data_IF_120849924841
#
_entry.id   IF_120849924841
#
_cell.length_a   1.000
_cell.length_b   1.000
_cell.length_c   1.000
_cell.angle_alpha   90.00
_cell.angle_beta   90.00
_cell.angle_gamma   90.00
#
_symmetry.space_group_name_H-M   'P 1'
#
loop_
_entity.id
_entity.type
_entity.pdbx_description
1 polymer ?
#
# COMPACT_ATOMS: atom_id res chain seq x y z
N UNK A 1 31.72 -6.03 16.40
CA UNK A 1 31.85 -5.67 15.49
C UNK A 1 30.15 -4.65 15.31
N UNK A 2 30.01 -3.49 15.42
CA UNK A 2 29.36 -2.56 14.72
C UNK A 2 28.81 -2.58 13.25
N UNK A 3 27.72 -2.98 13.10
CA UNK A 3 27.35 -3.10 11.64
C UNK A 3 26.72 -1.45 11.76
N UNK A 4 27.04 -0.61 11.00
CA UNK A 4 26.67 0.36 10.46
C UNK A 4 26.60 0.36 8.95
N UNK A 5 24.58 -0.02 8.79
CA UNK A 5 23.73 0.39 7.76
C UNK A 5 24.85 0.90 6.83
N UNK A 6 24.05 0.31 5.28
CA UNK A 6 25.25 1.31 4.43
C UNK A 6 24.43 2.81 4.25
N UNK A 7 24.86 3.92 4.13
CA UNK A 7 24.23 5.45 3.76
C UNK A 7 22.92 4.94 2.42
N UNK A 8 21.79 4.91 2.46
CA UNK A 8 21.08 4.37 1.17
C UNK A 8 20.06 3.56 0.81
N UNK A 9 19.75 3.19 2.19
CA UNK A 9 18.80 1.64 2.15
C UNK A 9 17.26 2.68 2.22
N UNK A 10 16.27 2.35 1.22
CA UNK A 10 15.15 3.19 0.61
C UNK A 10 14.43 3.16 1.82
N UNK A 11 14.04 4.33 2.38
CA UNK A 11 12.99 4.39 3.23
C UNK A 11 11.77 4.06 3.05
N UNK A 12 11.47 4.50 1.84
CA UNK A 12 10.31 4.29 0.72
C UNK A 12 9.61 2.43 0.37
N UNK A 13 9.10 1.95 1.17
CA UNK A 13 8.22 0.88 0.95
C UNK A 13 6.95 1.04 0.19
N UNK A 14 6.31 0.42 -0.94
CA UNK A 14 5.29 0.80 -1.34
C UNK A 14 4.30 -0.95 -1.24
N UNK A 15 3.28 -0.99 -1.44
CA UNK A 15 2.17 -2.05 -0.72
C UNK A 15 0.86 -1.82 -1.70
N UNK A 16 1.08 -3.19 -2.38
CA UNK A 16 0.07 -3.83 -3.42
C UNK A 16 -0.84 -4.60 -2.43
N UNK A 17 -1.89 -4.09 -1.94
CA UNK A 17 -3.08 -4.74 -1.55
C UNK A 17 -4.56 -5.19 -2.37
N UNK A 18 -4.70 -6.70 -2.21
CA UNK A 18 -5.61 -7.12 -3.49
C UNK A 18 -7.16 -7.64 -2.80
N UNK A 19 -6.61 -7.64 -1.76
CA UNK A 19 -8.00 -8.09 -0.74
C UNK A 19 -7.98 -6.93 0.53
N UNK A 20 -9.38 -6.72 0.84
CA UNK A 20 -9.30 -5.51 2.31
C UNK A 20 -8.74 -6.44 3.56
N UNK A 21 -9.02 -7.92 3.45
CA UNK A 21 -8.47 -8.56 4.76
C UNK A 21 -6.78 -8.15 5.51
N UNK A 22 -5.90 -8.65 3.65
CA UNK A 22 -5.15 -8.43 3.47
C UNK A 22 -4.19 -6.95 3.90
N UNK A 23 -4.84 -5.74 3.28
CA UNK A 23 -4.51 -4.04 4.10
C UNK A 23 -4.57 -4.51 5.39
N UNK A 24 -6.12 -4.73 6.12
CA UNK A 24 -6.26 -4.61 7.12
C UNK A 24 -5.64 -5.33 8.41
N UNK A 25 -4.59 -6.30 8.11
CA UNK A 25 -3.54 -6.96 8.89
C UNK A 25 -2.03 -6.23 8.65
N UNK A 26 -2.19 -5.77 7.42
CA UNK A 26 -0.68 -5.12 7.23
C UNK A 26 -0.51 -3.83 7.97
N UNK A 27 -2.10 -2.93 7.94
CA UNK A 27 -2.23 -1.66 8.71
C UNK A 27 -2.13 -1.78 10.41
N UNK A 28 -2.38 -3.21 10.82
CA UNK A 28 -2.52 -3.35 12.28
C UNK A 28 -1.02 -3.60 12.56
N UNK A 29 -0.16 -4.36 11.66
CA UNK A 29 1.46 -4.69 12.02
C UNK A 29 2.09 -3.93 11.81
N UNK A 30 1.86 -2.65 10.67
CA UNK A 30 2.84 -1.48 10.85
C UNK A 30 2.68 -0.33 12.16
N UNK A 31 1.01 -0.88 12.33
CA UNK A 31 1.02 0.38 13.63
C UNK A 31 1.96 -0.45 14.97
N UNK A 32 1.55 -1.80 15.04
CA UNK A 32 2.66 -2.84 16.26
C UNK A 32 4.49 -2.55 15.57
N UNK A 33 4.67 -2.31 14.58
CA UNK A 33 6.04 -1.69 14.47
C UNK A 33 6.44 -0.29 14.68
N UNK A 34 5.72 0.72 14.30
CA UNK A 34 5.79 2.05 14.76
C UNK A 34 5.71 2.12 16.32
N UNK A 35 4.92 1.25 17.00
CA UNK A 35 5.07 0.98 18.16
C UNK A 35 6.00 0.54 19.04
N UNK A 36 6.76 -0.38 18.36
CA UNK A 36 7.78 -1.13 18.94
C UNK A 36 8.90 0.03 18.73
N UNK A 37 9.36 0.23 17.57
CA UNK A 37 10.83 1.08 16.93
C UNK A 37 10.75 2.15 17.90
N UNK A 38 9.85 2.78 18.51
CA UNK A 38 9.77 4.31 19.04
C UNK A 38 10.46 4.92 17.86
N UNK A 39 9.99 5.06 16.74
CA UNK A 39 10.49 5.61 15.60
C UNK A 39 10.09 6.40 15.88
N UNK A 40 10.40 8.21 14.66
CA UNK A 40 9.30 9.19 14.69
C UNK A 40 8.79 9.04 13.66
N UNK A 41 7.83 8.25 13.22
CA UNK A 41 6.81 7.41 11.99
C UNK A 41 5.98 8.58 11.75
N UNK A 42 6.17 9.44 10.73
CA UNK A 42 5.08 10.64 10.65
C UNK A 42 3.57 9.86 9.64
N UNK A 43 3.01 9.70 10.61
CA UNK A 43 1.65 9.14 9.17
C UNK A 43 1.25 10.17 7.93
N UNK A 44 1.67 11.85 8.05
CA UNK A 44 1.96 12.27 7.11
C UNK A 44 2.36 12.52 6.11
N UNK A 45 3.52 11.55 6.16
CA UNK A 45 4.21 11.04 4.92
C UNK A 45 3.88 9.71 4.17
N UNK A 46 2.99 9.30 5.07
CA UNK A 46 2.27 8.12 4.30
C UNK A 46 1.37 8.80 3.05
N UNK A 47 1.06 7.58 2.13
CA UNK A 47 -0.07 7.95 0.98
C UNK A 47 -0.43 6.84 0.79
N UNK A 48 -1.84 7.03 0.76
CA UNK A 48 -2.80 5.83 0.57
C UNK A 48 -3.91 5.61 -0.89
N UNK A 49 -3.78 4.70 -1.79
CA UNK A 49 -4.82 4.65 -2.36
C UNK A 49 -5.67 3.51 -2.45
N UNK A 50 -6.93 3.49 -2.72
CA UNK A 50 -8.14 2.82 -2.84
C UNK A 50 -8.43 2.25 -4.44
N UNK A 51 -8.38 1.33 -4.97
CA UNK A 51 -8.79 1.35 -6.21
C UNK A 51 -10.04 0.35 -6.52
N UNK A 52 -11.48 0.55 -6.60
CA UNK A 52 -12.34 -0.45 -6.90
C UNK A 52 -12.92 0.03 -8.64
N UNK A 53 -13.09 -1.38 -9.07
CA UNK A 53 -13.64 -1.26 -10.88
C UNK A 53 -13.10 -0.37 -11.03
N UNK A 54 -12.06 -0.10 -11.53
CA UNK A 54 -11.18 0.95 -12.83
C UNK A 54 -11.01 2.05 -12.28
N UNK A 55 -11.74 2.92 -10.60
CA UNK A 55 -11.87 4.14 -10.38
C UNK A 55 -11.53 3.88 -8.97
N UNK A 56 -10.58 5.12 -8.51
CA UNK A 56 -9.98 5.43 -7.14
C UNK A 56 -11.69 5.62 -6.42
N UNK A 57 -11.26 5.00 -5.67
CA UNK A 57 -12.71 4.74 -4.12
C UNK A 57 -12.50 5.88 -3.40
N UNK A 58 -12.94 6.88 -3.36
CA UNK A 58 -13.15 8.00 -2.32
C UNK A 58 -13.86 7.91 -1.16
N UNK A 59 -14.05 6.90 -1.00
CA UNK A 59 -15.33 6.37 0.54
C UNK A 59 -13.95 5.42 1.35
N UNK A 60 -13.18 5.02 0.66
CA UNK A 60 -12.02 4.22 2.12
C UNK A 60 -11.06 5.65 2.42
N UNK A 61 -11.26 5.37 3.63
CA UNK A 61 -10.19 6.17 4.43
C UNK A 61 -9.47 5.12 5.12
N UNK A 62 -7.70 5.24 5.12
CA UNK A 62 -7.13 4.11 6.15
C UNK A 62 -6.36 4.70 7.18
N UNK A 63 -6.57 3.82 7.99
CA UNK A 63 -5.90 4.66 9.80
C UNK A 63 -4.47 3.53 10.09
N UNK A 64 -3.48 4.46 11.34
CA UNK A 64 -2.57 4.06 11.51
C UNK A 64 -2.41 5.03 12.65
N UNK A 65 -1.87 4.52 13.70
CA UNK A 65 -1.50 4.73 15.24
C UNK A 65 -2.94 6.03 15.17
N UNK A 66 -4.03 5.58 14.87
CA UNK A 66 -5.07 6.50 14.62
C UNK A 66 -5.19 7.36 14.30
N UNK A 67 -4.11 7.76 13.25
CA UNK A 67 -3.99 9.08 12.58
C UNK A 67 -4.78 8.40 11.01
N UNK A 68 -5.67 9.44 10.16
CA UNK A 68 -5.85 9.44 8.67
C UNK A 68 -4.40 9.52 8.08
N UNK A 69 -4.25 8.06 7.28
CA UNK A 69 -3.23 8.61 6.26
C UNK A 69 -3.41 9.14 4.99
N UNK A 70 -2.61 9.87 4.84
CA UNK A 70 -3.16 11.00 3.38
C UNK A 70 -3.45 10.45 2.21
N UNK A 71 -4.63 10.44 1.64
CA UNK A 71 -5.16 9.97 0.68
C UNK A 71 -4.18 10.55 -0.63
N UNK A 72 -4.14 9.79 -1.76
CA UNK A 72 -3.48 10.42 -2.79
C UNK A 72 -4.58 11.40 -3.37
N UNK A 73 -3.95 12.76 -3.48
CA UNK A 73 -5.22 13.23 -4.94
C UNK A 73 -4.54 12.97 -5.93
N UNK A 74 -5.55 12.59 -6.45
CA UNK A 74 -5.26 13.09 -8.36
C UNK A 74 -6.04 13.71 -9.81
N UNK A 75 -5.38 14.31 -9.98
CA UNK A 75 -5.60 15.20 -11.24
C UNK A 75 -5.68 14.20 -12.50
N UNK A 76 -6.93 15.02 -13.46
CA UNK A 76 -7.61 14.01 -14.72
C UNK A 76 -6.75 13.46 -15.77
N UNK A 77 -5.08 13.87 -15.71
CA UNK A 77 -3.63 13.42 -16.00
C UNK A 77 -3.40 12.34 -15.88
N UNK A 78 -4.01 11.69 -14.29
CA UNK A 78 -3.60 10.26 -14.51
C UNK A 78 -4.38 9.26 -14.04
N UNK A 79 -5.81 9.64 -14.41
CA UNK A 79 -6.92 8.61 -14.50
C UNK A 79 -6.45 7.72 -15.54
N UNK A 80 -5.75 8.37 -17.35
CA UNK A 80 -5.20 6.66 -17.75
C UNK A 80 -4.86 5.73 -17.16
N UNK A 81 -3.90 6.71 -16.42
CA UNK A 81 -2.84 5.41 -15.94
C UNK A 81 -3.07 4.58 -14.82
N UNK A 82 -3.88 5.14 -13.59
CA UNK A 82 -4.60 4.03 -12.98
C UNK A 82 -5.96 3.39 -13.20
N UNK A 83 -6.26 3.73 -14.13
CA UNK A 83 -7.55 2.87 -15.34
C UNK A 83 -6.54 2.02 -15.80
N UNK A 84 -5.57 2.04 -16.23
CA UNK A 84 -4.26 0.98 -17.17
C UNK A 84 -3.87 0.01 -16.13
N UNK A 85 -3.27 0.83 -14.37
CA UNK A 85 -2.99 0.25 -13.53
C UNK A 85 -4.00 -0.87 -13.25
N UNK A 86 -5.29 -0.35 -12.89
CA UNK A 86 -6.39 -1.09 -12.10
C UNK A 86 -6.55 -2.29 -13.32
N UNK A 87 -6.37 -2.51 -14.19
CA UNK A 87 -6.76 -3.17 -15.41
C UNK A 87 -5.62 -4.07 -15.47
N UNK A 88 -4.09 -3.86 -15.56
CA UNK A 88 -3.00 -4.91 -15.01
C UNK A 88 -3.03 -5.37 -13.69
N UNK A 89 -3.68 -4.85 -13.55
CA UNK A 89 -3.80 -5.62 -11.57
C UNK A 89 -4.94 -6.58 -11.72
N UNK A 90 -5.89 -6.28 -12.11
CA UNK A 90 -7.14 -7.25 -12.66
C UNK A 90 -6.58 -8.35 -13.49
N UNK A 91 -6.34 -8.31 -14.82
CA UNK A 91 -5.78 -8.67 -15.36
C UNK A 91 -4.77 -9.96 -14.81
N UNK A 92 -3.70 -9.92 -14.25
CA UNK A 92 -2.99 -10.71 -13.48
C UNK A 92 -3.51 -11.30 -12.90
N UNK A 93 -4.92 -10.97 -12.27
CA UNK A 93 -5.43 -11.92 -11.14
C UNK A 93 -6.74 -13.22 -11.89
N UNK A 94 -6.79 -12.69 -13.43
CA UNK A 94 -7.52 -13.85 -14.25
C UNK A 94 -6.52 -14.63 -14.60
N UNK A 95 -5.49 -14.38 -14.89
CA UNK A 95 -4.27 -16.04 -14.87
C UNK A 95 -4.84 -16.99 -14.55
N UNK A 96 -4.89 -18.54 -14.75
CA UNK A 96 -5.41 -19.42 -13.77
C UNK A 96 -4.30 -19.88 -13.30
N UNK A 97 -4.31 -19.96 -11.84
CA UNK A 97 -3.64 -20.98 -10.99
C UNK A 97 -2.57 -22.15 -11.53
N UNK A 98 -1.58 -21.78 -12.08
CA UNK A 98 -0.96 -23.00 -12.20
C UNK A 98 -1.37 -24.44 -11.12
N UNK A 99 -1.45 -25.40 -11.35
CA UNK A 99 -2.18 -26.25 -10.18
C UNK A 99 -0.73 -26.63 -10.10
N UNK A 100 -0.82 -26.91 -8.30
CA UNK A 100 0.68 -27.02 -7.69
C UNK A 100 0.93 -28.45 -8.23
N UNK A 101 2.30 -29.09 -8.72
CA UNK A 101 2.55 -30.17 -9.45
C UNK A 101 2.37 -30.93 -7.80
N UNK A 102 1.77 -32.19 -7.89
CA UNK A 102 1.91 -33.19 -6.51
C UNK A 102 3.52 -33.39 -6.64
#
# INVERSE_FOLDING_TARGET
>A
MLYAAPEGFQDDTTILCSKENETLRILVRLDALINWGSNSFKPKKFRSLSIRKGGLDEDVCFKVTSQDITRIRYTWRHKGVLQHLAMEIYDAKSLPVQPKAK
#
